data_IF_182499142720
#
_entry.id   IF_182499142720
#
_cell.length_a   1.000
_cell.length_b   1.000
_cell.length_c   1.000
_cell.angle_alpha   90.00
_cell.angle_beta   90.00
_cell.angle_gamma   90.00
#
_symmetry.space_group_name_H-M   'P 1'
#
loop_
_entity.id
_entity.type
_entity.pdbx_description
1 polymer ?
#
# COMPACT_ATOMS: atom_id res chain seq x y z
N UNK A 1 -9.47 14.33 -1.29
CA UNK A 1 -9.65 14.03 -3.26
C UNK A 1 -8.81 12.79 -3.32
N UNK A 2 -9.10 11.68 -2.91
CA UNK A 2 -8.32 10.35 -3.24
C UNK A 2 -7.58 10.14 -4.81
N UNK A 3 -6.35 9.53 -4.64
CA UNK A 3 -6.00 9.11 -6.44
C UNK A 3 -6.85 7.80 -6.94
N UNK A 4 -7.94 8.82 -7.70
CA UNK A 4 -7.94 7.55 -8.60
C UNK A 4 -6.98 6.43 -9.21
N UNK A 5 -6.91 4.94 -9.39
CA UNK A 5 -5.90 3.90 -9.57
C UNK A 5 -5.87 2.80 -8.29
N UNK A 6 -6.71 2.07 -8.10
CA UNK A 6 -6.77 1.25 -7.07
C UNK A 6 -5.28 0.03 -7.08
N UNK A 7 -4.27 1.10 -6.40
CA UNK A 7 -3.01 0.01 -6.41
C UNK A 7 -3.79 -0.91 -5.18
N UNK A 8 -2.43 -1.49 -5.62
CA UNK A 8 -2.38 -3.53 -4.41
C UNK A 8 -2.80 -2.53 -3.07
N UNK A 9 -2.14 -1.28 -2.34
CA UNK A 9 -1.89 -0.57 -1.79
C UNK A 9 -3.38 -0.57 -1.14
N UNK A 10 -4.30 0.24 -1.75
CA UNK A 10 -5.64 0.76 -2.16
C UNK A 10 -6.66 -0.34 -1.65
N UNK A 11 -6.38 -1.54 -2.41
CA UNK A 11 -6.99 -3.07 -2.67
C UNK A 11 -6.73 -2.90 -0.30
N UNK A 12 -5.36 -3.59 0.11
CA UNK A 12 -4.95 -4.03 1.32
C UNK A 12 -5.88 -3.14 2.19
N UNK A 13 -5.78 -1.88 2.05
CA UNK A 13 -6.94 -0.90 2.74
C UNK A 13 -7.73 -1.14 3.06
N UNK A 14 -8.84 -1.35 1.86
CA UNK A 14 -10.22 -1.66 1.88
C UNK A 14 -10.59 -3.13 2.18
N UNK A 15 -9.52 -3.83 1.83
CA UNK A 15 -9.67 -5.05 2.40
C UNK A 15 -9.16 -5.05 4.34
N UNK A 16 -8.83 -4.21 5.05
CA UNK A 16 -8.92 -3.72 5.99
C UNK A 16 -9.45 -2.97 7.03
N UNK A 17 -10.38 -2.92 6.00
CA UNK A 17 -11.30 -1.35 6.07
C UNK A 17 -10.85 -0.03 6.64
N UNK A 18 -9.69 0.26 6.71
CA UNK A 18 -8.72 1.52 6.96
C UNK A 18 -7.72 1.75 7.05
N UNK A 19 -6.94 2.79 6.66
CA UNK A 19 -5.40 2.91 6.41
C UNK A 19 -5.03 2.57 8.15
N UNK A 20 -5.71 3.37 9.12
CA UNK A 20 -5.17 3.08 10.61
C UNK A 20 -5.54 1.83 10.81
N UNK A 21 -6.46 1.24 10.64
CA UNK A 21 -7.03 -0.22 11.03
C UNK A 21 -6.06 -1.14 10.22
N UNK A 22 -5.65 -0.93 8.83
CA UNK A 22 -4.36 -2.00 8.25
C UNK A 22 -2.91 -1.12 9.50
N UNK A 23 -2.50 -0.40 9.67
CA UNK A 23 -1.41 0.27 10.84
C UNK A 23 -1.64 -0.62 11.79
N UNK A 24 -2.62 -0.35 12.30
CA UNK A 24 -3.01 -1.33 13.79
C UNK A 24 -2.60 -2.80 13.56
N UNK A 25 -2.80 -3.57 12.44
CA UNK A 25 -2.67 -5.19 12.45
C UNK A 25 -1.40 -5.49 11.58
N UNK A 26 -0.63 -4.49 11.62
CA UNK A 26 1.08 -4.88 11.10
C UNK A 26 1.58 -4.29 11.94
N UNK A 27 1.20 -3.66 13.65
CA UNK A 27 1.67 -3.05 14.45
C UNK A 27 2.71 -1.90 13.76
N UNK A 28 1.90 -1.25 13.12
CA UNK A 28 3.10 -0.15 12.66
C UNK A 28 2.64 1.33 12.75
N UNK A 29 2.93 2.31 12.73
CA UNK A 29 2.65 4.14 12.18
C UNK A 29 1.86 4.15 11.58
N UNK A 30 0.35 4.72 11.13
CA UNK A 30 -0.09 5.07 10.36
C UNK A 30 0.64 5.51 9.59
N UNK A 31 1.32 6.85 9.41
CA UNK A 31 2.14 7.14 8.89
C UNK A 31 3.32 6.41 7.55
N UNK A 32 3.25 4.83 8.17
CA UNK A 32 4.16 4.29 7.29
C UNK A 32 3.17 3.70 6.03
N UNK A 33 1.96 3.68 6.37
CA UNK A 33 0.96 3.09 5.48
C UNK A 33 0.61 4.47 4.33
N UNK A 34 0.26 5.75 5.06
CA UNK A 34 0.41 6.57 4.09
C UNK A 34 1.25 7.19 2.78
N UNK A 35 2.64 6.54 3.96
CA UNK A 35 3.60 7.06 2.35
C UNK A 35 3.65 5.93 1.18
N UNK A 36 3.21 4.54 1.32
CA UNK A 36 2.83 3.57 0.86
C UNK A 36 1.71 3.74 -0.14
N UNK A 37 0.42 4.80 0.92
CA UNK A 37 -0.16 4.79 -0.73
C UNK A 37 0.15 5.89 -1.39
N UNK A 38 0.63 6.99 -0.90
CA UNK A 38 1.33 7.93 -1.53
C UNK A 38 2.39 7.80 -3.32
N UNK A 39 3.06 6.91 -2.60
CA UNK A 39 4.00 5.76 -3.31
C UNK A 39 3.21 4.86 -4.54
N UNK A 40 1.96 4.10 -3.83
CA UNK A 40 1.28 3.26 -4.95
C UNK A 40 2.29 1.76 -4.80
N UNK A 41 2.92 1.79 -3.61
CA UNK A 41 3.36 0.29 -3.53
C UNK A 41 4.36 -0.11 -2.38
N UNK A 42 4.54 -0.97 -1.24
CA UNK A 42 4.69 -1.23 -0.21
C UNK A 42 5.96 -1.88 0.07
N UNK A 43 7.42 -1.58 1.10
CA UNK A 43 8.55 -2.11 0.59
C UNK A 43 8.62 -3.91 1.10
N UNK A 44 9.08 -4.12 0.39
CA UNK A 44 9.16 -5.70 0.67
C UNK A 44 9.32 -6.25 1.74
N UNK A 45 9.75 -5.80 3.07
CA UNK A 45 10.23 -5.98 4.02
C UNK A 45 8.75 -6.05 4.69
N UNK A 46 7.65 -5.62 4.23
CA UNK A 46 6.11 -5.17 4.98
C UNK A 46 5.35 -6.49 4.25
N UNK A 47 5.59 -6.44 2.44
CA UNK A 47 4.55 -6.90 1.93
C UNK A 47 3.74 -8.28 2.09
N UNK A 48 5.01 -9.31 2.69
CA UNK A 48 4.64 -10.55 3.74
C UNK A 48 3.51 -10.39 4.33
N UNK A 49 3.79 -9.26 5.53
CA UNK A 49 2.48 -9.62 6.86
C UNK A 49 1.19 -8.84 5.87
N UNK A 50 1.38 -7.71 5.14
CA UNK A 50 0.33 -7.40 4.31
C UNK A 50 -0.20 -8.28 3.67
N UNK A 51 0.07 -9.39 2.82
CA UNK A 51 -0.41 -10.44 2.08
C UNK A 51 -0.99 -11.31 3.63
N UNK A 52 -0.43 -11.22 4.53
CA UNK A 52 -1.02 -12.39 5.44
C UNK A 52 -2.60 -11.60 5.88
N UNK A 53 -2.69 -10.28 6.11
CA UNK A 53 -3.12 -9.74 7.03
C UNK A 53 -4.37 -9.40 6.13
N UNK A 54 -4.45 -9.09 4.47
CA UNK A 54 -5.22 -8.56 3.56
C UNK A 54 -5.46 -10.00 2.69
N UNK A 55 -4.64 -10.89 2.17
CA UNK A 55 -5.09 -11.97 1.10
C UNK A 55 -4.84 -11.02 -0.19
N UNK A 56 -3.77 -9.80 -0.33
CA UNK A 56 -3.41 -9.06 -1.27
C UNK A 56 -2.35 -9.78 -1.78
N UNK A 57 -1.45 -10.13 -3.08
CA UNK A 57 -0.37 -11.40 -3.06
C UNK A 57 0.74 -9.96 -2.73
N UNK A 58 1.89 -10.28 -2.38
CA UNK A 58 2.98 -9.40 -2.21
C UNK A 58 3.89 -9.21 -3.15
N UNK A 59 3.54 -10.14 -4.50
CA UNK A 59 4.30 -9.27 -6.05
C UNK A 59 2.99 -8.23 -6.60
N UNK A 60 2.05 -8.21 -6.09
CA UNK A 60 1.14 -6.95 -6.53
C UNK A 60 1.65 -5.82 -4.92
N UNK A 61 1.85 -6.07 -4.17
CA UNK A 61 2.06 -4.57 -2.91
C UNK A 61 3.52 -4.20 -3.65
N UNK A 62 4.90 -4.80 -4.23
CA UNK A 62 5.95 -4.26 -4.28
C UNK A 62 5.89 -3.87 -5.36
N UNK A 63 4.89 -4.13 -6.28
CA UNK A 63 4.98 -3.70 -7.94
C UNK A 63 4.56 -2.26 -7.96
N UNK A 64 5.59 -1.10 -8.25
CA UNK A 64 5.51 -0.13 -8.29
C UNK A 64 4.29 0.34 -9.23
N UNK A 65 3.50 0.57 -9.35
CA UNK A 65 2.18 0.78 -10.79
C UNK A 65 2.75 1.85 -11.04
N UNK A 66 4.04 3.18 -10.62
CA UNK A 66 4.15 4.13 -11.07
C UNK A 66 4.91 3.91 -12.31
N UNK A 67 4.35 3.49 -13.76
CA UNK A 67 5.14 3.60 -14.79
C UNK A 67 4.43 5.01 -15.33
N UNK A 68 4.95 6.22 -14.32
CA UNK A 68 4.99 7.82 -14.63
C UNK A 68 5.77 8.01 -13.41
N UNK A 69 7.02 8.05 -13.80
CA UNK A 69 8.19 9.14 -13.50
C UNK A 69 8.13 10.07 -14.55
N UNK A 70 6.98 11.18 -14.92
CA UNK A 70 7.61 12.16 -15.45
C UNK A 70 7.99 12.97 -14.91
N UNK A 71 9.48 13.12 -14.69
CA UNK A 71 10.07 14.29 -14.17
C UNK A 71 9.62 15.27 -14.70
N UNK A 72 9.33 16.64 -15.10
CA UNK A 72 9.15 17.47 -15.46
C UNK A 72 10.49 18.42 -14.93
N UNK A 73 11.49 18.92 -15.64
CA UNK A 73 12.39 19.52 -15.61
C UNK A 73 12.10 21.38 -15.16
#
# INVERSE_FOLDING_TARGET
MKPNGQSAIDRAIRSAGTQAELARRLDLAAQQVWFWTERGWASPKYALKIEQATGVPCAELIADVGKKRKRLK
#
